data_IF_174526214736
#
_entry.id   IF_174526214736
#
_cell.length_a   1.000
_cell.length_b   1.000
_cell.length_c   1.000
_cell.angle_alpha   90.00
_cell.angle_beta   90.00
_cell.angle_gamma   90.00
#
_symmetry.space_group_name_H-M   'P 1'
#
loop_
_entity.id
_entity.type
_entity.pdbx_description
1 polymer ?
#
# COMPACT_ATOMS: atom_id res chain seq x y z
N UNK A 1 -32.69 11.55 7.29
CA UNK A 1 -31.50 10.65 6.92
C UNK A 1 -30.14 11.73 6.41
N UNK A 2 -29.21 11.76 6.76
CA UNK A 2 -28.10 12.56 6.23
C UNK A 2 -27.72 12.05 4.73
N UNK A 3 -28.45 12.94 3.74
CA UNK A 3 -27.67 12.83 2.48
C UNK A 3 -26.37 12.93 1.98
N UNK A 4 -25.40 13.34 3.22
CA UNK A 4 -24.10 13.80 3.13
C UNK A 4 -22.90 12.52 3.76
N UNK A 5 -22.27 12.07 3.15
CA UNK A 5 -21.40 10.93 4.21
C UNK A 5 -19.92 11.26 3.60
N UNK A 6 -19.03 10.79 4.17
CA UNK A 6 -17.66 10.63 3.56
C UNK A 6 -17.32 9.94 2.99
N UNK A 7 -16.50 10.18 2.07
CA UNK A 7 -15.92 9.29 1.01
C UNK A 7 -14.35 9.65 0.73
N UNK A 8 -14.13 8.06 -0.10
CA UNK A 8 -12.50 7.77 -0.17
C UNK A 8 -12.71 7.51 -1.73
N UNK A 9 -12.19 8.75 -2.41
CA UNK A 9 -12.27 8.69 -3.92
C UNK A 9 -10.30 8.01 -4.55
N UNK A 10 -10.61 7.57 -5.39
CA UNK A 10 -9.91 6.25 -6.21
C UNK A 10 -9.92 6.43 -7.66
N UNK A 11 -8.52 6.89 -7.75
CA UNK A 11 -8.08 6.49 -9.41
C UNK A 11 -8.02 5.25 -9.67
N UNK A 12 -8.82 5.00 -10.95
CA UNK A 12 -8.14 3.48 -11.51
C UNK A 12 -7.21 3.80 -12.17
N UNK A 13 -6.51 2.59 -12.49
CA UNK A 13 -5.31 2.18 -13.35
C UNK A 13 -6.46 2.39 -14.90
N UNK A 14 -5.28 2.66 -16.10
CA UNK A 14 -6.04 2.57 -17.05
C UNK A 14 -5.66 1.27 -17.73
N UNK A 15 -4.41 0.53 -17.18
CA UNK A 15 -4.43 -0.74 -17.62
C UNK A 15 -4.32 -2.08 -16.27
N UNK A 16 -4.81 -3.30 -16.61
CA UNK A 16 -4.15 -4.04 -15.62
C UNK A 16 -3.60 -5.36 -16.12
N UNK A 17 -2.54 -5.79 -15.53
CA UNK A 17 -1.58 -7.20 -15.88
C UNK A 17 -2.33 -8.33 -15.21
N UNK A 18 -2.87 -9.28 -15.87
CA UNK A 18 -3.53 -10.36 -15.40
C UNK A 18 -2.36 -11.45 -16.23
N UNK A 19 -2.22 -12.53 -14.90
CA UNK A 19 -1.17 -13.73 -15.76
C UNK A 19 -2.82 -15.03 -16.43
N UNK A 20 -2.65 -15.31 -17.64
CA UNK A 20 -3.50 -16.09 -18.05
C UNK A 20 -3.93 -17.43 -17.34
N UNK A 21 -4.88 -18.05 -16.69
CA UNK A 21 -4.78 -18.65 -15.53
C UNK A 21 -4.56 -20.25 -16.19
N UNK A 22 -4.54 -20.37 -17.59
CA UNK A 22 -3.58 -21.72 -17.77
C UNK A 22 -2.43 -21.78 -18.59
N UNK A 23 -2.02 -20.85 -19.75
CA UNK A 23 -1.14 -20.38 -20.12
C UNK A 23 -0.26 -19.42 -19.36
N UNK A 24 -0.06 -19.00 -18.36
CA UNK A 24 0.60 -18.04 -17.65
C UNK A 24 1.08 -16.74 -18.20
N UNK A 25 0.72 -16.63 -19.41
CA UNK A 25 1.50 -15.53 -20.05
C UNK A 25 0.58 -14.11 -19.75
N UNK A 26 1.25 -13.10 -19.50
CA UNK A 26 0.94 -12.08 -19.15
C UNK A 26 -0.20 -11.34 -20.36
N UNK A 27 -1.19 -10.96 -19.35
CA UNK A 27 -1.87 -10.37 -20.50
C UNK A 27 -2.07 -8.68 -20.10
N UNK A 28 -1.83 -7.45 -21.01
CA UNK A 28 -2.18 -6.65 -20.55
C UNK A 28 -4.36 -6.39 -20.95
N UNK A 29 -5.23 -6.01 -19.93
CA UNK A 29 -6.43 -5.22 -20.30
C UNK A 29 -6.14 -4.32 -20.19
N UNK A 30 -7.19 -3.74 -20.85
CA UNK A 30 -7.67 -2.23 -20.00
C UNK A 30 -8.75 -2.40 -19.10
N UNK A 31 -9.10 -1.19 -18.22
CA UNK A 31 -9.85 -1.24 -17.68
C UNK A 31 -10.95 -0.53 -17.23
N UNK A 32 -12.04 -1.22 -18.54
CA UNK A 32 -13.08 -0.43 -18.57
C UNK A 32 -14.17 -1.15 -17.75
N UNK A 33 -15.72 -0.31 -17.92
CA UNK A 33 -16.67 -1.20 -17.56
C UNK A 33 -16.77 -1.94 -17.86
N UNK A 34 -16.68 -3.21 -18.66
CA UNK A 34 -16.66 -4.12 -18.77
C UNK A 34 -15.92 -5.10 -18.15
N UNK A 35 -14.47 -5.03 -18.04
CA UNK A 35 -13.36 -4.92 -17.28
C UNK A 35 -14.05 -5.18 -16.03
N UNK A 36 -14.46 -4.19 -14.89
CA UNK A 36 -14.63 -3.87 -14.19
C UNK A 36 -15.95 -4.50 -13.42
N UNK A 37 -17.30 -4.38 -14.44
CA UNK A 37 -18.09 -5.24 -14.07
C UNK A 37 -18.03 -6.84 -14.25
N UNK A 38 -17.35 -7.37 -14.74
CA UNK A 38 -17.01 -8.68 -14.65
C UNK A 38 -15.99 -8.74 -13.56
N UNK A 39 -14.76 -8.06 -13.31
CA UNK A 39 -13.74 -8.12 -12.03
C UNK A 39 -14.77 -8.33 -10.69
N UNK A 40 -15.54 -7.03 -9.88
CA UNK A 40 -16.77 -6.92 -9.46
C UNK A 40 -17.61 -8.21 -9.07
N UNK A 41 -18.29 -8.94 -10.70
CA UNK A 41 -18.65 -10.08 -10.30
C UNK A 41 -18.79 -11.27 -9.54
N UNK A 42 -16.90 -11.06 -10.02
CA UNK A 42 -16.35 -12.28 -9.73
C UNK A 42 -15.91 -12.18 -7.80
N UNK A 43 -16.15 -10.75 -7.45
CA UNK A 43 -15.87 -10.76 -5.79
C UNK A 43 -17.21 -10.65 -5.23
N UNK A 44 -18.27 -11.01 -5.59
CA UNK A 44 -19.51 -11.58 -5.37
C UNK A 44 -19.82 -9.94 -5.36
N UNK A 45 -20.25 -8.86 -6.49
CA UNK A 45 -21.12 -7.71 -5.77
C UNK A 45 -21.90 -7.75 -7.24
N UNK A 46 -23.22 -7.28 -7.01
CA UNK A 46 -24.14 -7.01 -7.86
C UNK A 46 -24.82 -5.72 -8.55
N UNK A 47 -23.97 -5.59 -9.55
CA UNK A 47 -24.30 -4.16 -10.17
C UNK A 47 -26.20 -3.99 -10.03
N UNK A 48 -26.10 -2.34 -9.83
CA UNK A 48 -27.27 -1.95 -9.52
C UNK A 48 -27.75 -0.76 -10.57
N UNK A 49 -29.25 -0.66 -10.72
CA UNK A 49 -29.65 0.14 -11.66
C UNK A 49 -29.37 1.56 -10.97
N UNK A 50 -29.01 2.32 -12.10
CA UNK A 50 -29.01 4.14 -11.73
C UNK A 50 -30.05 4.98 -12.41
N UNK A 51 -30.17 5.58 -11.45
CA UNK A 51 -30.98 6.84 -12.22
C UNK A 51 -30.87 7.79 -13.73
N UNK A 52 -31.33 8.20 -14.76
CA UNK A 52 -30.94 8.30 -15.52
C UNK A 52 -30.52 10.02 -15.42
N UNK A 53 -29.85 10.45 -16.07
CA UNK A 53 -29.63 11.42 -16.14
C UNK A 53 -28.64 12.07 -14.96
N UNK A 54 -27.83 11.39 -14.10
CA UNK A 54 -27.23 11.71 -12.55
C UNK A 54 -26.28 12.63 -12.86
N UNK A 55 -25.60 13.15 -13.97
CA UNK A 55 -24.32 14.00 -14.56
C UNK A 55 -24.34 13.88 -15.89
N UNK A 56 -23.80 15.09 -16.48
CA UNK A 56 -23.58 15.38 -17.98
C UNK A 56 -22.08 15.09 -18.22
N UNK A 57 -21.18 14.89 -17.54
CA UNK A 57 -19.94 14.55 -17.26
C UNK A 57 -19.27 13.14 -17.27
N UNK A 58 -20.23 12.31 -16.34
CA UNK A 58 -19.60 11.54 -16.07
C UNK A 58 -20.98 9.92 -16.66
N UNK A 59 -20.43 9.22 -16.97
CA UNK A 59 -21.03 7.37 -16.84
C UNK A 59 -21.21 6.89 -15.46
N UNK A 60 -21.72 6.61 -15.03
CA UNK A 60 -22.04 5.80 -13.58
C UNK A 60 -22.32 4.79 -13.51
N UNK A 61 -21.84 3.66 -12.58
CA UNK A 61 -22.30 2.42 -12.47
C UNK A 61 -21.72 2.46 -10.92
N UNK A 62 -23.23 1.55 -10.75
CA UNK A 62 -23.24 0.83 -9.27
C UNK A 62 -22.85 0.05 -8.96
N UNK A 63 -22.08 -0.72 -7.24
CA UNK A 63 -21.98 -1.87 -7.43
C UNK A 63 -22.71 -2.49 -5.54
N UNK A 64 -23.10 -3.68 -5.16
CA UNK A 64 -23.04 -3.62 -3.97
C UNK A 64 -23.08 -5.08 -3.56
N UNK A 65 -22.40 -5.38 -2.64
CA UNK A 65 -22.47 -6.50 -1.78
C UNK A 65 -22.93 -6.61 -0.47
N UNK A 66 -23.48 -7.53 -0.13
CA UNK A 66 -24.25 -8.02 1.59
C UNK A 66 -23.05 -9.36 1.98
N UNK A 67 -22.27 -9.46 2.67
CA UNK A 67 -21.86 -10.49 3.24
C UNK A 67 -21.79 -10.77 5.08
N UNK A 68 -22.29 -11.94 5.14
CA UNK A 68 -22.20 -12.47 6.55
C UNK A 68 -21.16 -13.03 7.11
N UNK A 69 -20.64 -12.85 8.12
CA UNK A 69 -19.48 -13.59 8.99
C UNK A 69 -19.77 -13.85 10.37
N UNK A 70 -19.56 -15.03 10.43
CA UNK A 70 -19.50 -15.60 11.86
C UNK A 70 -19.06 -14.68 13.29
N UNK A 71 -19.46 -14.65 14.25
CA UNK A 71 -19.02 -13.99 15.19
C UNK A 71 -18.79 -14.97 16.32
N UNK A 72 -16.96 -14.61 16.21
CA UNK A 72 -16.01 -15.19 17.40
C UNK A 72 -16.13 -15.55 18.43
N UNK A 73 -16.34 -13.67 18.78
CA UNK A 73 -16.56 -13.67 20.83
C UNK A 73 -18.15 -14.06 20.87
N UNK A 74 -18.26 -15.18 20.12
CA UNK A 74 -19.78 -15.46 20.93
C UNK A 74 -19.51 -17.00 21.79
N UNK A 75 -18.86 -17.50 21.12
CA UNK A 75 -18.28 -18.87 22.06
C UNK A 75 -18.12 -18.23 23.28
N UNK A 76 -16.73 -17.08 23.52
CA UNK A 76 -16.37 -17.04 24.48
C UNK A 76 -17.38 -16.20 25.51
N UNK A 77 -18.35 -15.65 25.20
CA UNK A 77 -19.50 -14.89 25.66
C UNK A 77 -20.54 -15.91 26.22
N UNK A 78 -20.54 -16.83 25.79
CA UNK A 78 -21.81 -18.35 25.80
C UNK A 78 -21.19 -18.35 27.72
N UNK A 79 -20.23 -18.19 28.02
CA UNK A 79 -19.73 -19.20 28.96
C UNK A 79 -20.28 -18.19 30.26
N UNK A 80 -20.53 -16.35 30.01
CA UNK A 80 -20.92 -15.67 30.57
C UNK A 80 -21.77 -15.20 31.20
N UNK A 81 -22.83 -15.46 29.91
CA UNK A 81 -24.37 -14.87 29.74
C UNK A 81 -25.17 -15.80 29.88
N UNK A 82 -26.47 -16.19 30.55
CA UNK A 82 -27.40 -16.88 30.69
C UNK A 82 -27.84 -17.02 28.95
N UNK A 83 -28.54 -18.43 28.10
CA UNK A 83 -28.34 -19.14 27.30
C UNK A 83 -29.65 -18.10 26.56
N UNK A 84 -30.44 -17.51 27.35
CA UNK A 84 -31.70 -17.11 27.09
C UNK A 84 -31.58 -15.35 26.58
N UNK A 85 -30.18 -14.92 26.64
CA UNK A 85 -30.26 -13.54 26.17
C UNK A 85 -29.81 -13.17 24.96
N UNK A 86 -30.49 -11.81 24.80
CA UNK A 86 -30.21 -11.45 23.21
C UNK A 86 -28.74 -11.24 22.41
N UNK A 87 -27.62 -11.15 23.53
CA UNK A 87 -26.38 -11.56 23.23
C UNK A 87 -25.99 -12.34 22.57
N UNK A 88 -26.70 -13.45 22.23
CA UNK A 88 -26.39 -15.02 21.63
C UNK A 88 -27.56 -15.22 20.67
N UNK A 89 -28.34 -14.34 20.28
CA UNK A 89 -29.52 -15.05 19.38
C UNK A 89 -28.99 -14.31 18.32
N UNK A 90 -27.63 -13.73 17.87
CA UNK A 90 -27.62 -13.46 16.48
C UNK A 90 -26.29 -14.16 16.13
N UNK A 91 -25.82 -14.92 15.78
CA UNK A 91 -24.22 -16.03 15.36
C UNK A 91 -23.66 -15.50 14.06
N UNK A 92 -24.03 -14.29 13.34
CA UNK A 92 -23.71 -13.84 12.29
C UNK A 92 -23.90 -12.58 11.95
N UNK A 93 -22.98 -11.64 11.64
CA UNK A 93 -22.94 -10.10 11.62
C UNK A 93 -22.89 -10.10 9.79
N UNK A 94 -23.51 -8.97 9.70
CA UNK A 94 -24.23 -8.77 8.53
C UNK A 94 -23.07 -7.02 7.96
N UNK A 95 -22.35 -7.46 6.89
CA UNK A 95 -21.72 -6.06 6.66
C UNK A 95 -22.17 -5.66 5.23
N UNK A 96 -22.71 -4.31 4.75
CA UNK A 96 -22.86 -4.02 3.69
C UNK A 96 -21.86 -3.05 3.11
N UNK A 97 -21.27 -3.37 1.42
CA UNK A 97 -20.53 -2.63 1.25
C UNK A 97 -21.02 -1.81 -0.25
N UNK A 98 -20.51 -0.86 -0.83
CA UNK A 98 -20.99 -0.52 -2.27
C UNK A 98 -19.66 -0.02 -3.03
N UNK A 99 -19.53 0.25 -4.25
CA UNK A 99 -18.96 0.98 -5.34
C UNK A 99 -19.69 1.66 -5.87
N UNK A 100 -19.43 3.13 -6.11
CA UNK A 100 -19.57 3.97 -7.56
C UNK A 100 -17.96 4.05 -8.34
N UNK A 101 -18.75 4.05 -9.18
CA UNK A 101 -17.81 4.34 -10.00
C UNK A 101 -18.10 5.60 -11.40
N UNK A 102 -16.91 6.08 -11.58
CA UNK A 102 -17.55 7.49 -12.28
C UNK A 102 -16.20 7.17 -13.28
N UNK A 103 -16.86 7.30 -14.45
CA UNK A 103 -16.01 7.28 -16.04
C UNK A 103 -16.27 8.93 -16.56
N UNK A 104 -14.88 9.74 -16.41
CA UNK A 104 -15.58 11.05 -17.28
C UNK A 104 -15.67 10.64 -18.94
N UNK A 105 -16.53 11.53 -19.64
CA UNK A 105 -17.25 10.62 -20.49
C UNK A 105 -15.87 11.67 -21.64
N UNK A 106 -14.90 12.51 -21.32
CA UNK A 106 -14.11 13.20 -22.44
C UNK A 106 -13.00 12.61 -21.91
N UNK A 107 -12.32 12.43 -20.53
CA UNK A 107 -10.80 11.99 -20.89
C UNK A 107 -10.70 10.20 -20.40
N UNK A 108 -11.79 9.73 -20.70
CA UNK A 108 -12.10 8.43 -20.34
C UNK A 108 -11.53 8.05 -18.77
N UNK A 109 -11.09 8.63 -18.03
CA UNK A 109 -10.42 8.42 -16.74
C UNK A 109 -11.67 7.69 -15.94
N UNK A 110 -11.24 6.58 -15.02
CA UNK A 110 -12.77 5.84 -13.82
C UNK A 110 -11.68 6.52 -12.80
N UNK A 111 -13.24 6.86 -12.14
CA UNK A 111 -12.89 7.19 -10.60
C UNK A 111 -13.82 6.08 -9.93
N UNK A 112 -13.15 5.62 -8.85
CA UNK A 112 -14.40 5.10 -7.68
C UNK A 112 -14.66 6.08 -6.19
N UNK A 113 -15.52 5.54 -5.95
CA UNK A 113 -15.60 6.04 -4.21
C UNK A 113 -16.66 4.80 -3.72
N UNK A 114 -16.04 4.26 -2.61
CA UNK A 114 -16.40 3.41 -2.04
C UNK A 114 -17.46 3.65 -0.57
N UNK A 115 -18.21 2.25 0.15
CA UNK A 115 -18.58 2.03 1.07
C UNK A 115 -18.11 0.91 2.12
N UNK A 116 -18.13 0.54 3.09
CA UNK A 116 -17.89 -0.38 3.75
C UNK A 116 -16.89 -0.73 3.28
N UNK A 117 -16.75 -2.40 3.42
CA UNK A 117 -15.21 -3.13 3.20
C UNK A 117 -14.99 -3.51 1.50
N UNK A 118 -16.18 -2.50 1.04
CA UNK A 118 -15.49 -2.62 -0.45
C UNK A 118 -14.05 -1.66 -1.27
N UNK A 119 -13.71 -0.94 -0.24
CA UNK A 119 -12.35 -0.38 -0.10
C UNK A 119 -11.48 -1.44 -1.10
N UNK A 120 -11.31 -2.59 -0.42
CA UNK A 120 -10.41 -3.63 0.29
C UNK A 120 -10.29 -4.33 -1.64
N UNK A 121 -11.39 -4.39 -1.95
CA UNK A 121 -11.68 -5.06 -3.78
C UNK A 121 -10.86 -3.67 -4.48
N UNK A 122 -11.50 -2.34 -4.50
CA UNK A 122 -10.93 -1.67 -5.45
C UNK A 122 -9.71 -1.32 -5.44
N UNK A 123 -8.94 -1.27 -4.33
CA UNK A 123 -7.37 -1.22 -4.52
C UNK A 123 -6.57 -1.57 -5.61
N UNK A 124 -7.07 -3.29 -5.38
CA UNK A 124 -6.17 -4.25 -6.64
C UNK A 124 -6.23 -3.55 -7.87
N UNK A 125 -7.50 -2.55 -8.29
CA UNK A 125 -7.57 -1.79 -9.56
C UNK A 125 -7.63 -0.41 -9.31
N UNK A 126 -6.82 0.26 -8.22
CA UNK A 126 -6.93 1.82 -7.67
C UNK A 126 -5.03 2.00 -8.24
N UNK A 127 -5.01 2.98 -8.51
CA UNK A 127 -3.54 3.51 -8.46
C UNK A 127 -3.06 3.72 -7.07
N UNK A 128 -1.63 3.94 -6.76
CA UNK A 128 -0.55 3.67 -5.49
C UNK A 128 -0.77 4.90 -4.98
N UNK A 129 -0.96 6.15 -5.24
CA UNK A 129 -0.53 6.98 -5.23
C UNK A 129 -1.58 8.49 -5.21
N UNK A 130 -2.35 7.96 -6.09
CA UNK A 130 -3.64 9.29 -6.37
C UNK A 130 -3.83 10.43 -5.53
N UNK A 131 -3.78 10.17 -3.97
CA UNK A 131 -4.10 10.78 -3.33
C UNK A 131 -2.93 12.12 -3.00
N UNK A 132 -2.10 11.10 -2.53
CA UNK A 132 -0.44 12.27 -2.63
C UNK A 132 -0.37 13.14 -3.34
N UNK A 133 -0.71 12.22 -5.29
CA UNK A 133 -0.66 13.14 -6.37
C UNK A 133 -1.50 14.30 -5.83
N UNK A 134 -2.06 14.60 -5.29
CA UNK A 134 -3.54 15.56 -5.40
C UNK A 134 -3.15 16.57 -4.03
N UNK A 135 -2.64 15.78 -3.13
CA UNK A 135 -1.63 16.67 -2.07
C UNK A 135 -1.01 17.41 -2.30
N UNK A 136 -0.04 17.10 -3.35
CA UNK A 136 1.68 17.42 -3.42
C UNK A 136 1.36 18.95 -4.21
N UNK A 137 -0.10 19.10 -5.14
CA UNK A 137 -0.50 19.80 -5.95
C UNK A 137 -1.32 21.27 -5.13
N UNK A 138 -1.86 20.66 -4.01
CA UNK A 138 -2.60 21.75 -3.19
C UNK A 138 -1.91 22.48 -1.80
N UNK A 139 -1.03 21.73 -1.49
CA UNK A 139 -0.22 21.88 -0.21
C UNK A 139 0.87 22.81 -0.62
N UNK A 140 1.31 23.59 0.04
CA UNK A 140 2.77 24.37 0.14
C UNK A 140 3.46 23.96 0.88
N UNK A 141 5.02 24.36 0.58
CA UNK A 141 6.04 23.68 1.76
C UNK A 141 6.37 23.98 2.94
N UNK A 142 5.40 25.33 2.99
CA UNK A 142 5.65 25.77 4.25
C UNK A 142 4.19 25.98 5.77
N UNK A 143 3.46 25.23 4.76
CA UNK A 143 1.62 24.86 5.21
C UNK A 143 2.41 23.66 6.41
N UNK A 144 1.96 24.79 7.63
CA UNK A 144 1.60 23.71 9.12
C UNK A 144 0.57 23.44 9.23
N UNK A 145 0.53 21.89 8.13
CA UNK A 145 -0.55 21.60 7.51
C UNK A 145 -0.97 19.92 8.39
N UNK A 146 0.44 19.58 8.47
CA UNK A 146 0.59 18.32 8.59
C UNK A 146 0.18 17.84 10.10
N UNK A 147 -0.80 16.54 10.22
CA UNK A 147 -1.51 16.12 11.45
C UNK A 147 -0.82 14.59 11.77
N UNK A 148 -0.71 14.12 10.75
CA UNK A 148 0.25 12.49 10.63
C UNK A 148 0.59 12.42 9.63
N UNK A 149 1.66 11.39 9.88
CA UNK A 149 2.02 10.65 8.77
C UNK A 149 2.33 8.77 8.90
N UNK A 150 2.26 8.19 7.72
CA UNK A 150 2.47 7.22 7.88
C UNK A 150 3.66 6.88 6.54
N UNK A 151 4.93 6.61 6.85
CA UNK A 151 6.11 6.74 6.05
C UNK A 151 6.95 5.32 6.37
N UNK A 152 7.47 5.02 5.26
CA UNK A 152 8.75 4.00 5.46
C UNK A 152 10.21 4.90 5.11
N UNK A 153 11.20 3.99 5.61
CA UNK A 153 12.15 4.62 5.61
C UNK A 153 13.22 3.30 4.97
N UNK A 154 13.59 4.06 4.01
CA UNK A 154 14.56 3.20 2.82
C UNK A 154 16.11 3.10 3.47
N UNK A 155 16.38 3.61 5.20
CA UNK A 155 17.48 3.31 5.43
C UNK A 155 17.03 3.10 7.00
N UNK A 156 18.08 2.60 7.84
CA UNK A 156 18.17 2.79 9.40
C UNK A 156 17.60 1.27 9.66
N UNK A 157 17.40 1.50 11.31
CA UNK A 157 16.67 0.29 11.70
C UNK A 157 15.15 0.49 12.11
N UNK A 158 14.88 1.26 11.57
CA UNK A 158 13.48 1.92 11.35
C UNK A 158 12.34 1.20 10.22
N UNK A 159 11.88 0.51 10.25
CA UNK A 159 11.38 -0.06 8.48
C UNK A 159 9.74 0.68 8.47
N UNK A 160 9.29 1.56 9.50
CA UNK A 160 8.27 2.38 9.17
C UNK A 160 7.50 2.95 10.52
N UNK A 161 7.37 4.46 10.22
CA UNK A 161 6.52 5.05 11.36
C UNK A 161 5.49 5.60 11.49
N UNK A 162 4.36 5.61 12.08
CA UNK A 162 3.16 6.18 12.45
C UNK A 162 3.50 7.35 12.89
N UNK A 163 3.30 8.34 12.63
CA UNK A 163 3.59 10.03 13.38
C UNK A 163 2.24 10.69 13.41
N UNK A 164 2.23 11.13 14.81
CA UNK A 164 0.90 11.90 15.24
C UNK A 164 1.31 12.87 16.16
N UNK A 165 1.26 14.49 15.25
CA UNK A 165 2.01 15.26 15.61
C UNK A 165 1.18 16.21 16.68
N UNK A 166 1.84 16.58 17.59
CA UNK A 166 0.98 17.71 18.63
C UNK A 166 0.23 18.86 17.97
N UNK A 167 1.50 19.60 17.21
CA UNK A 167 0.89 20.90 16.79
C UNK A 167 0.93 20.53 15.41
N UNK A 168 0.83 21.67 14.22
CA UNK A 168 0.76 21.49 12.98
C UNK A 168 2.20 22.04 12.18
N UNK A 169 3.00 20.98 11.93
CA UNK A 169 3.92 20.79 11.26
C UNK A 169 3.76 20.90 9.87
N UNK A 170 4.76 21.27 9.63
CA UNK A 170 5.40 21.08 7.44
C UNK A 170 5.75 20.27 7.31
N UNK A 171 5.76 19.95 5.77
CA UNK A 171 6.50 18.95 5.34
C UNK A 171 7.52 18.72 5.49
N UNK A 172 8.28 19.82 5.48
CA UNK A 172 10.13 19.86 5.85
C UNK A 172 10.29 20.34 6.90
N UNK A 173 10.02 20.00 7.91
CA UNK A 173 10.46 19.67 9.18
C UNK A 173 10.37 18.04 9.79
N UNK A 174 9.29 17.70 8.69
CA UNK A 174 9.72 16.47 9.01
C UNK A 174 10.45 14.89 7.90
N UNK A 175 10.56 16.19 6.95
CA UNK A 175 11.59 15.79 5.91
C UNK A 175 13.07 15.06 6.68
N UNK A 176 13.17 13.36 6.28
CA UNK A 176 14.84 12.96 6.68
C UNK A 176 14.78 11.96 5.40
N UNK A 177 16.02 12.15 4.90
CA UNK A 177 16.66 11.28 3.62
C UNK A 177 16.04 10.05 3.79
N UNK A 178 15.95 8.98 2.72
CA UNK A 178 15.16 7.85 3.17
C UNK A 178 13.87 7.96 3.03
N UNK A 179 12.70 8.46 2.79
CA UNK A 179 11.47 8.47 3.97
C UNK A 179 10.65 8.42 2.38
N UNK A 180 9.73 7.75 1.82
CA UNK A 180 8.45 7.42 1.66
C UNK A 180 7.02 7.23 2.39
N UNK A 181 6.50 8.40 1.94
CA UNK A 181 5.29 9.15 2.63
C UNK A 181 4.07 7.64 1.82
N UNK A 182 3.27 7.10 2.74
CA UNK A 182 2.56 6.20 2.04
C UNK A 182 0.85 7.03 2.52
N UNK A 183 1.34 7.30 3.33
CA UNK A 183 0.12 8.44 3.93
C UNK A 183 0.23 9.86 4.80
N UNK A 184 -0.38 10.92 4.20
CA UNK A 184 -0.22 12.23 4.67
C UNK A 184 -1.97 12.52 5.18
N UNK A 185 -2.12 13.23 6.27
CA UNK A 185 -3.07 13.77 6.81
C UNK A 185 -2.84 15.30 7.23
N UNK A 186 -3.47 15.68 5.93
CA UNK A 186 -3.03 17.48 6.01
C UNK A 186 -4.32 17.91 6.67
N UNK A 187 -3.88 19.42 7.10
CA UNK A 187 -5.48 20.25 7.26
C UNK A 187 -5.60 21.14 6.29
N UNK A 188 -6.68 20.83 5.25
CA UNK A 188 -6.67 22.37 4.22
C UNK A 188 -8.03 23.31 4.84
N UNK A 189 -7.14 24.56 4.35
CA UNK A 189 -7.90 25.29 4.71
C UNK A 189 -9.29 26.00 4.38
N UNK A 190 -9.64 26.78 5.32
CA UNK A 190 -11.56 27.00 4.25
C UNK A 190 -10.96 27.36 2.88
N UNK A 191 -10.42 28.50 2.76
CA UNK A 191 -10.18 29.27 1.75
C UNK A 191 -9.36 28.35 0.81
N UNK A 192 -8.74 26.87 1.06
CA UNK A 192 -8.52 26.41 0.43
C UNK A 192 -9.47 25.01 -0.33
N UNK A 193 -10.45 24.62 0.41
CA UNK A 193 -11.42 24.17 0.15
C UNK A 193 -12.68 24.61 -0.83
N UNK A 194 -12.72 26.01 -0.51
CA UNK A 194 -13.41 27.06 -1.85
C UNK A 194 -12.72 27.08 -2.67
N UNK A 195 -11.37 27.30 -2.81
CA UNK A 195 -10.80 28.09 -3.99
C UNK A 195 -10.50 26.52 -5.05
N UNK A 196 -10.44 25.69 -4.54
CA UNK A 196 -9.47 24.40 -4.89
C UNK A 196 -10.73 23.31 -5.73
N UNK A 197 -11.72 22.85 -4.59
CA UNK A 197 -12.76 22.51 -4.46
C UNK A 197 -14.39 22.53 -4.70
N UNK A 198 -14.26 24.16 -4.75
CA UNK A 198 -15.69 24.64 -4.76
C UNK A 198 -16.77 24.53 -4.22
N UNK A 199 -16.06 24.74 -2.68
CA UNK A 199 -17.00 24.31 -1.18
C UNK A 199 -17.53 25.94 -1.16
N UNK A 200 -19.01 25.98 -1.06
CA UNK A 200 -19.74 27.09 -0.30
C UNK A 200 -18.96 27.14 1.20
N UNK A 201 -19.04 28.76 1.47
CA UNK A 201 -18.12 29.53 2.36
C UNK A 201 -19.51 28.93 3.68
N UNK A 202 -20.64 28.72 3.72
CA UNK A 202 -21.60 28.68 4.16
C UNK A 202 -21.55 27.19 4.44
N UNK A 203 -20.84 26.34 4.14
CA UNK A 203 -21.32 24.97 4.35
C UNK A 203 -20.46 24.52 4.95
N UNK A 204 -19.05 25.23 5.42
CA UNK A 204 -17.57 25.32 6.11
C UNK A 204 -17.54 26.10 6.99
N UNK A 205 -17.38 25.07 8.04
CA UNK A 205 -17.69 25.34 9.40
C UNK A 205 -16.16 25.47 10.25
N UNK A 206 -15.57 24.79 9.41
CA UNK A 206 -13.96 24.66 10.19
C UNK A 206 -13.42 24.17 9.34
N UNK A 207 -11.97 24.22 9.30
CA UNK A 207 -10.63 23.71 8.09
C UNK A 207 -11.47 22.35 8.23
N UNK A 208 -10.90 21.39 7.09
CA UNK A 208 -10.86 19.97 7.12
C UNK A 208 -9.52 18.71 6.84
N UNK A 209 -9.48 17.79 7.59
CA UNK A 209 -8.47 16.97 7.01
C UNK A 209 -8.84 16.16 5.65
N UNK A 210 -7.86 16.29 4.89
CA UNK A 210 -7.70 16.03 4.11
C UNK A 210 -6.10 14.56 4.57
N UNK A 211 -7.17 13.38 4.21
CA UNK A 211 -6.35 12.09 3.77
C UNK A 211 -5.82 11.76 2.56
N UNK A 212 -4.69 11.79 2.49
CA UNK A 212 -3.76 11.33 1.14
C UNK A 212 -3.34 10.36 1.48
N UNK A 213 -3.92 8.72 0.52
CA UNK A 213 -2.91 7.79 0.42
C UNK A 213 -3.13 7.50 -1.01
N UNK A 214 -3.02 5.83 -1.30
CA UNK A 214 -3.51 5.51 -2.44
C UNK A 214 -5.39 6.30 -2.94
N UNK A 215 -6.00 7.05 -2.37
CA UNK A 215 -6.61 7.33 -2.27
C UNK A 215 -6.81 8.64 -1.69
N UNK A 216 -7.89 9.42 -2.38
CA UNK A 216 -8.22 10.97 -1.74
C UNK A 216 -9.51 11.12 -0.72
N UNK A 217 -9.73 11.72 0.81
CA UNK A 217 -10.49 11.80 0.82
C UNK A 217 -9.84 12.63 2.10
N UNK A 218 -11.40 12.99 1.70
CA UNK A 218 -11.70 14.77 2.78
C UNK A 218 -12.65 14.12 4.19
N UNK A 219 -12.49 14.61 5.04
CA UNK A 219 -12.78 14.10 6.67
C UNK A 219 -14.18 14.98 6.81
N UNK A 220 -14.77 15.64 5.85
CA UNK A 220 -16.27 15.95 6.06
C UNK A 220 -17.79 15.47 4.94
N UNK A 221 -18.20 15.47 5.56
CA UNK A 221 -19.76 14.51 4.73
C UNK A 221 -20.05 15.65 3.45
N UNK A 222 -19.86 14.81 2.73
CA UNK A 222 -20.27 15.59 1.43
C UNK A 222 -21.98 14.88 0.69
N UNK A 223 -22.52 15.94 -0.21
CA UNK A 223 -23.42 15.25 -1.49
C UNK A 223 -22.67 14.80 -2.27
N UNK A 224 -23.62 14.01 -2.70
CA UNK A 224 -23.16 13.08 -4.17
C UNK A 224 -22.78 14.05 -5.43
N UNK A 225 -23.20 15.88 -5.32
CA UNK A 225 -23.19 16.49 -6.37
C UNK A 225 -22.10 16.88 -5.90
N UNK A 226 -21.56 17.72 -4.75
CA UNK A 226 -20.39 17.86 -4.07
C UNK A 226 -19.11 16.81 -4.22
N UNK A 227 -19.16 15.15 -4.48
CA UNK A 227 -18.29 14.57 -4.64
C UNK A 227 -18.04 14.78 -6.18
N UNK A 228 -19.17 14.75 -7.15
CA UNK A 228 -18.56 15.08 -8.48
C UNK A 228 -17.91 16.13 -8.83
N UNK A 229 -18.53 17.19 -8.08
CA UNK A 229 -17.62 17.90 -8.47
C UNK A 229 -15.76 18.22 -8.25
N UNK A 230 -15.85 16.99 -6.51
CA UNK A 230 -14.83 16.77 -6.38
C UNK A 230 -13.60 16.29 -7.40
N UNK A 231 -14.45 15.39 -7.84
CA UNK A 231 -13.65 14.27 -8.79
C UNK A 231 -13.13 14.94 -9.71
N UNK A 232 -13.96 15.99 -10.55
CA UNK A 232 -13.29 17.13 -11.18
C UNK A 232 -12.37 17.94 -11.44
N UNK A 233 -12.43 18.53 -9.73
CA UNK A 233 -10.89 19.14 -9.19
C UNK A 233 -10.08 18.54 -9.29
N UNK A 234 -10.04 16.97 -8.74
CA UNK A 234 -8.95 16.35 -8.81
C UNK A 234 -8.47 16.25 -10.24
N UNK A 235 -9.08 15.64 -10.87
CA UNK A 235 -8.69 15.54 -12.49
C UNK A 235 -8.03 16.95 -12.98
N UNK A 236 -8.28 17.79 -12.78
CA UNK A 236 -7.85 19.02 -13.29
C UNK A 236 -6.62 19.36 -12.62
N UNK A 237 -6.84 19.22 -10.93
CA UNK A 237 -5.09 18.69 -10.53
C UNK A 237 -4.17 18.56 -11.06
N UNK A 238 -4.93 16.82 -11.47
CA UNK A 238 -3.37 16.02 -12.07
C UNK A 238 -3.10 16.64 -13.20
N UNK A 239 -3.26 17.66 -14.11
CA UNK A 239 -2.76 18.07 -15.39
C UNK A 239 -2.13 19.51 -14.95
N UNK A 240 -1.69 19.92 -13.71
CA UNK A 240 -0.96 20.93 -13.37
C UNK A 240 0.63 20.02 -12.94
N UNK A 241 1.39 20.81 -12.76
CA UNK A 241 2.38 20.17 -11.85
C UNK A 241 2.90 20.24 -10.50
N UNK A 242 3.61 19.77 -9.91
CA UNK A 242 3.61 19.96 -8.74
C UNK A 242 4.28 21.24 -8.32
N UNK A 243 3.36 21.27 -7.04
CA UNK A 243 3.75 22.61 -6.01
C UNK A 243 4.88 21.69 -5.20
N UNK A 244 4.76 20.91 -4.65
CA UNK A 244 5.88 19.82 -3.46
C UNK A 244 6.19 19.02 -3.85
N UNK A 245 7.70 18.59 -3.78
CA UNK A 245 8.08 17.12 -3.91
C UNK A 245 7.48 16.46 -2.82
N UNK A 246 6.65 15.58 -2.41
CA UNK A 246 6.37 14.88 -0.73
C UNK A 246 7.60 14.00 -1.33
N UNK A 247 7.94 13.04 -2.32
CA UNK A 247 8.33 11.63 -2.32
C UNK A 247 9.37 11.85 -3.46
N UNK A 248 11.33 11.78 -2.52
CA UNK A 248 12.08 11.76 -3.16
C UNK A 248 12.83 10.64 -4.15
N UNK A 249 11.91 9.66 -4.21
CA UNK A 249 12.19 8.53 -4.87
C UNK A 249 11.21 8.81 -6.17
N UNK A 250 11.59 7.76 -7.66
CA UNK A 250 10.45 7.94 -8.43
C UNK A 250 9.94 6.44 -8.69
N UNK A 251 8.41 6.37 -8.75
CA UNK A 251 8.14 5.27 -9.05
C UNK A 251 8.24 4.79 -10.50
N UNK A 252 8.92 3.89 -10.84
CA UNK A 252 9.28 3.11 -11.79
C UNK A 252 7.58 2.94 -12.38
N UNK A 253 7.49 3.46 -13.51
CA UNK A 253 6.10 3.42 -14.46
C UNK A 253 5.82 2.32 -14.94
N UNK A 254 4.73 1.50 -14.74
CA UNK A 254 4.22 0.45 -14.99
C UNK A 254 4.03 0.22 -16.97
N UNK A 255 5.13 1.31 -17.65
CA UNK A 255 5.15 1.35 -18.65
C UNK A 255 6.92 0.71 -19.29
N UNK A 256 7.79 0.72 -18.40
CA UNK A 256 8.50 -0.06 -18.13
C UNK A 256 8.61 -1.24 -17.74
N UNK A 257 7.97 -1.93 -18.49
CA UNK A 257 7.56 -3.51 -17.67
C UNK A 257 8.92 -4.31 -18.01
N UNK A 258 9.20 -4.61 -18.83
CA UNK A 258 10.78 -4.74 -19.22
C UNK A 258 11.66 -4.77 -18.16
N UNK A 259 12.41 -3.97 -17.78
CA UNK A 259 12.69 -3.25 -16.52
C UNK A 259 12.30 -3.83 -15.33
N UNK A 260 10.85 -3.41 -14.90
CA UNK A 260 10.29 -4.41 -13.81
C UNK A 260 10.52 -5.95 -13.89
N UNK A 261 10.23 -6.69 -14.93
CA UNK A 261 10.10 -8.19 -15.03
C UNK A 261 11.83 -8.56 -14.45
N UNK A 262 12.54 -7.89 -15.09
CA UNK A 262 13.92 -7.81 -14.70
C UNK A 262 14.61 -7.63 -13.68
N UNK A 263 13.66 -6.56 -13.06
CA UNK A 263 14.82 -6.52 -11.27
C UNK A 263 13.75 -7.63 -10.67
N UNK A 264 12.33 -8.30 -10.28
CA UNK A 264 11.96 -9.01 -10.27
C UNK A 264 13.03 -10.73 -10.45
N UNK A 265 13.27 -10.96 -11.69
CA UNK A 265 14.00 -12.07 -12.03
C UNK A 265 15.39 -11.69 -11.47
N UNK A 266 15.96 -10.65 -11.01
CA UNK A 266 17.24 -10.32 -10.67
C UNK A 266 17.00 -10.73 -9.24
N UNK A 267 16.08 -10.16 -8.26
CA UNK A 267 15.59 -10.74 -7.16
C UNK A 267 15.23 -11.86 -6.41
N UNK A 268 15.16 -12.39 -7.24
CA UNK A 268 14.82 -14.26 -7.31
C UNK A 268 16.05 -14.60 -7.52
N UNK A 269 16.69 -14.64 -8.54
CA UNK A 269 18.07 -14.87 -8.68
C UNK A 269 18.84 -15.29 -7.39
N UNK A 270 18.88 -13.63 -6.55
CA UNK A 270 19.45 -13.26 -5.78
C UNK A 270 18.87 -14.12 -4.01
N UNK A 271 17.27 -14.45 -4.44
CA UNK A 271 16.87 -14.82 -3.44
C UNK A 271 17.53 -16.36 -3.45
N UNK A 272 17.38 -17.28 -4.67
CA UNK A 272 17.70 -18.52 -5.21
C UNK A 272 19.26 -18.87 -4.36
N UNK A 273 20.13 -17.57 -5.17
CA UNK A 273 21.60 -17.56 -4.35
C UNK A 273 21.40 -17.57 -2.51
N UNK A 274 20.49 -17.35 -1.94
CA UNK A 274 20.73 -17.25 -0.69
C UNK A 274 20.00 -18.55 -0.06
N UNK A 275 19.49 -19.47 -1.27
CA UNK A 275 18.56 -20.64 -0.80
C UNK A 275 20.02 -21.67 -1.14
N UNK A 276 21.11 -21.61 -1.83
CA UNK A 276 21.78 -22.48 -2.56
C UNK A 276 23.08 -21.58 -1.00
N UNK A 277 23.13 -20.82 -1.08
CA UNK A 277 25.14 -20.65 0.28
C UNK A 277 23.91 -19.59 1.31
N UNK A 278 24.19 -19.96 2.55
CA UNK A 278 23.53 -19.66 3.90
C UNK A 278 24.31 -18.35 4.48
N UNK A 279 26.14 -18.51 3.77
CA UNK A 279 26.91 -17.68 4.21
C UNK A 279 27.17 -16.23 3.70
N UNK A 280 26.76 -16.27 2.30
CA UNK A 280 26.67 -14.77 1.64
C UNK A 280 25.08 -14.83 1.03
N UNK A 281 24.70 -13.91 2.36
CA UNK A 281 23.26 -13.52 1.96
C UNK A 281 22.93 -12.46 1.26
N UNK A 282 22.07 -12.79 0.24
CA UNK A 282 21.76 -10.89 -0.33
C UNK A 282 20.59 -10.65 0.78
N UNK A 283 20.57 -9.64 1.53
CA UNK A 283 19.16 -8.91 1.82
C UNK A 283 18.07 -8.33 1.36
N UNK A 284 16.54 -9.14 1.76
CA UNK A 284 15.78 -9.51 1.35
C UNK A 284 14.65 -9.37 2.39
N UNK A 285 13.78 -8.48 2.91
CA UNK A 285 12.71 -8.20 4.31
C UNK A 285 11.93 -8.55 4.15
N UNK A 286 11.02 -8.60 4.89
CA UNK A 286 9.78 -9.53 4.41
C UNK A 286 9.01 -8.61 5.14
N UNK A 287 7.68 -7.69 4.78
CA UNK A 287 6.76 -6.97 5.18
C UNK A 287 5.65 -7.33 4.16
N UNK A 288 4.58 -6.16 5.16
CA UNK A 288 3.45 -5.58 4.12
C UNK A 288 3.26 -4.20 3.95
N UNK A 289 2.66 -3.94 2.58
CA UNK A 289 2.04 -2.46 2.38
C UNK A 289 1.15 -1.72 4.36
N UNK A 290 0.21 -2.77 4.38
CA UNK A 290 -0.22 -2.67 6.58
C UNK A 290 0.79 -3.08 6.90
N UNK A 291 2.01 -2.41 7.48
CA UNK A 291 3.05 -2.68 8.29
C UNK A 291 2.74 -3.03 9.76
N UNK A 292 1.81 -2.03 9.69
CA UNK A 292 1.16 -1.61 11.15
C UNK A 292 0.34 -2.91 11.77
N UNK A 293 -0.40 -3.36 11.11
CA UNK A 293 -1.17 -5.05 11.01
C UNK A 293 -0.19 -5.96 11.17
N UNK A 294 0.83 -6.12 9.88
CA UNK A 294 1.69 -7.11 9.68
C UNK A 294 2.67 -7.41 10.66
N UNK A 295 2.69 -6.46 11.36
CA UNK A 295 3.97 -6.81 12.99
C UNK A 295 2.99 -7.03 14.29
N UNK A 296 1.42 -6.77 14.20
CA UNK A 296 0.89 -6.80 15.21
C UNK A 296 0.30 -8.53 15.46
N UNK A 297 0.78 -9.44 14.58
CA UNK A 297 0.51 -10.12 13.64
C UNK A 297 0.80 -11.87 14.87
N UNK A 298 0.41 -12.52 15.63
CA UNK A 298 0.72 -13.29 16.31
C UNK A 298 1.00 -14.57 15.38
N UNK A 299 0.77 -14.82 14.23
CA UNK A 299 0.87 -16.23 13.16
C UNK A 299 0.85 -15.91 12.14
N UNK A 300 2.18 -16.48 11.43
CA UNK A 300 2.15 -16.28 10.12
C UNK A 300 1.48 -17.49 8.89
N UNK A 301 1.07 -17.60 8.41
CA UNK A 301 0.60 -18.78 7.41
C UNK A 301 1.43 -18.85 5.77
N UNK A 302 2.16 -19.49 5.48
CA UNK A 302 2.98 -19.22 4.43
C UNK A 302 2.15 -20.89 3.55
N UNK A 303 1.53 -20.69 2.31
CA UNK A 303 1.21 -21.51 1.94
C UNK A 303 1.76 -21.35 0.33
N UNK A 304 2.44 -22.39 -0.49
CA UNK A 304 3.09 -22.76 -1.84
C UNK A 304 2.90 -24.11 -2.34
N UNK A 305 2.74 -24.05 -3.95
CA UNK A 305 2.96 -25.66 -4.53
C UNK A 305 4.09 -26.28 -4.48
N UNK A 306 4.04 -27.52 -4.46
CA UNK A 306 5.83 -28.20 -4.65
C UNK A 306 4.70 -29.95 -5.24
N UNK A 307 5.53 -30.12 -6.33
CA UNK A 307 5.23 -31.18 -6.99
C UNK A 307 3.93 -31.54 -7.27
N UNK A 308 2.94 -30.41 -7.37
CA UNK A 308 1.51 -30.44 -7.36
C UNK A 308 0.57 -30.54 -6.11
N UNK A 309 1.37 -30.38 -4.94
CA UNK A 309 0.37 -30.51 -3.37
C UNK A 309 0.22 -29.36 -3.07
N UNK A 310 0.00 -28.72 -2.47
CA UNK A 310 -0.61 -27.37 -1.69
C UNK A 310 0.38 -27.85 -0.45
N UNK A 311 1.10 -26.92 -0.11
CA UNK A 311 1.91 -26.80 0.99
C UNK A 311 1.34 -25.78 2.09
N UNK A 312 1.19 -25.94 3.46
CA UNK A 312 0.41 -24.52 3.93
C UNK A 312 1.19 -24.89 5.29
N UNK A 313 2.30 -23.91 5.76
CA UNK A 313 2.95 -23.81 7.02
C UNK A 313 2.39 -22.94 8.10
N UNK A 314 2.34 -22.76 9.25
CA UNK A 314 2.18 -22.01 9.94
C UNK A 314 2.99 -21.97 11.33
N UNK A 315 3.98 -20.60 10.99
CA UNK A 315 5.08 -19.98 11.72
C UNK A 315 4.54 -18.95 12.90
N UNK A 316 5.02 -19.36 13.98
CA UNK A 316 4.87 -18.51 14.96
C UNK A 316 5.30 -17.05 14.87
N UNK A 317 4.85 -15.94 15.43
CA UNK A 317 4.83 -14.56 14.78
C UNK A 317 5.13 -14.01 13.35
N UNK A 318 5.88 -13.45 13.18
CA UNK A 318 5.84 -12.51 11.76
C UNK A 318 7.50 -12.87 11.45
N UNK A 319 7.23 -13.32 10.06
CA UNK A 319 8.37 -13.45 9.10
C UNK A 319 9.26 -12.07 9.09
N UNK A 320 10.04 -11.75 9.20
CA UNK A 320 10.80 -10.60 8.86
C UNK A 320 12.26 -10.66 8.03
N UNK A 321 12.84 -11.70 7.35
CA UNK A 321 13.69 -11.91 7.08
C UNK A 321 13.32 -13.27 5.63
N UNK A 322 13.61 -13.36 4.47
CA UNK A 322 13.55 -14.55 3.89
C UNK A 322 13.73 -15.71 3.89
N UNK A 323 15.01 -15.63 4.58
CA UNK A 323 15.86 -16.79 5.27
C UNK A 323 14.99 -17.78 5.72
N UNK A 324 14.27 -17.12 7.38
CA UNK A 324 12.81 -17.93 7.63
C UNK A 324 11.91 -18.96 6.53
N UNK A 325 11.43 -18.30 5.76
CA UNK A 325 10.85 -18.76 4.19
C UNK A 325 11.62 -19.70 3.71
N UNK A 326 13.12 -19.55 3.31
CA UNK A 326 13.87 -20.55 2.38
C UNK A 326 14.23 -21.65 3.51
N UNK A 327 14.46 -21.66 4.59
CA UNK A 327 14.39 -22.66 5.47
C UNK A 327 13.27 -23.32 5.86
N UNK A 328 12.12 -22.90 5.66
CA UNK A 328 10.67 -23.75 5.43
C UNK A 328 10.75 -24.47 4.06
N UNK A 329 11.44 -23.60 2.96
CA UNK A 329 11.05 -24.76 1.88
C UNK A 329 12.07 -25.27 1.92
N UNK A 330 13.58 -25.07 2.50
CA UNK A 330 14.27 -26.60 2.45
C UNK A 330 13.73 -27.62 3.34
N UNK A 331 12.96 -27.36 4.21
CA UNK A 331 12.44 -28.28 5.25
C UNK A 331 11.53 -29.36 4.53
N UNK A 332 10.65 -28.80 3.76
CA UNK A 332 9.72 -29.96 2.89
C UNK A 332 10.11 -29.81 1.56
N UNK A 333 10.85 -29.56 0.88
CA UNK A 333 11.49 -30.31 -0.35
C UNK A 333 12.19 -31.06 -0.15
N UNK A 334 13.05 -31.16 0.91
CA UNK A 334 13.85 -32.49 1.16
C UNK A 334 15.25 -32.63 0.26
N UNK A 335 15.73 -31.42 -0.08
CA UNK A 335 16.68 -31.41 -1.41
C UNK A 335 16.90 -29.98 -1.83
N UNK A 336 18.22 -29.89 -2.72
CA UNK A 336 18.30 -29.00 -3.17
C UNK A 336 17.57 -28.50 -4.80
N UNK A 337 16.86 -27.72 -4.79
CA UNK A 337 15.70 -27.51 -5.83
C UNK A 337 16.72 -26.44 -7.02
N UNK A 338 16.11 -27.31 -8.40
CA UNK A 338 16.85 -26.25 -9.53
C UNK A 338 16.04 -24.65 -9.13
N UNK A 339 16.77 -23.74 -9.96
CA UNK A 339 16.36 -22.46 -10.20
C UNK A 339 14.82 -22.19 -10.53
N UNK A 340 14.63 -23.33 -11.95
CA UNK A 340 13.24 -23.21 -12.14
C UNK A 340 12.29 -23.35 -11.33
N UNK A 341 12.53 -24.57 -10.59
CA UNK A 341 11.69 -25.44 -9.23
C UNK A 341 11.50 -24.30 -8.47
N UNK A 342 12.21 -23.70 -7.92
CA UNK A 342 12.45 -22.76 -6.98
C UNK A 342 11.74 -21.69 -6.80
N UNK A 343 12.12 -20.93 -8.33
CA UNK A 343 10.70 -19.76 -8.70
C UNK A 343 10.00 -19.99 -9.16
N UNK A 344 9.03 -21.22 -9.37
CA UNK A 344 8.39 -21.80 -9.62
C UNK A 344 7.19 -21.70 -7.80
N UNK A 345 8.30 -22.58 -6.98
CA UNK A 345 7.69 -22.10 -5.47
C UNK A 345 7.33 -20.51 -5.49
N UNK A 346 8.03 -19.67 -5.42
CA UNK A 346 7.90 -18.57 -5.22
C UNK A 346 7.10 -17.53 -5.29
N UNK A 347 6.93 -17.47 -6.79
CA UNK A 347 5.56 -17.55 -7.48
C UNK A 347 4.25 -18.12 -7.33
N UNK A 348 4.18 -19.19 -6.72
CA UNK A 348 3.11 -19.55 -6.19
C UNK A 348 2.32 -19.52 -4.86
N UNK A 349 3.53 -18.86 -3.83
CA UNK A 349 3.76 -18.48 -2.52
C UNK A 349 2.93 -17.47 -2.13
N UNK A 350 2.32 -17.50 -1.31
CA UNK A 350 0.95 -16.69 -0.75
C UNK A 350 1.40 -16.78 0.84
N UNK A 351 1.76 -15.34 1.40
CA UNK A 351 1.78 -15.26 2.73
C UNK A 351 0.50 -14.60 3.68
N UNK A 352 0.00 -15.19 4.65
CA UNK A 352 -0.99 -14.36 5.58
C UNK A 352 -0.55 -14.32 7.22
N UNK A 353 -1.20 -13.22 7.26
CA UNK A 353 -1.26 -13.20 8.91
C UNK A 353 -2.25 -13.22 9.74
N UNK A 354 -2.24 -13.58 10.62
CA UNK A 354 -3.20 -13.74 11.66
C UNK A 354 -3.16 -12.81 13.12
N UNK A 355 -4.41 -12.33 13.73
CA UNK A 355 -4.01 -12.15 15.03
C UNK A 355 -4.56 -13.36 16.15
N UNK A 356 -4.26 -13.34 17.43
CA UNK A 356 -4.39 -13.99 18.28
C UNK A 356 -5.62 -15.03 18.10
N UNK A 357 -7.41 -14.24 17.48
CA UNK A 357 -8.49 -14.79 17.45
C UNK A 357 -8.51 -15.34 15.95
N UNK A 358 -7.05 -15.86 15.24
CA UNK A 358 -7.58 -16.58 13.91
C UNK A 358 -8.55 -15.39 12.78
N UNK A 359 -7.72 -14.17 12.81
CA UNK A 359 -8.73 -13.46 12.19
C UNK A 359 -7.35 -12.80 11.05
N UNK A 360 -7.69 -12.47 9.94
CA UNK A 360 -6.79 -12.43 8.71
C UNK A 360 -6.72 -10.82 8.63
N UNK A 361 -5.26 -10.26 9.19
CA UNK A 361 -4.96 -9.12 8.79
C UNK A 361 -4.10 -8.82 8.02
N UNK A 362 -3.34 -9.84 7.35
CA UNK A 362 -3.32 -9.26 5.97
C UNK A 362 -2.73 -10.68 4.96
N UNK A 363 -2.50 -10.40 3.90
CA UNK A 363 -2.78 -11.65 2.86
C UNK A 363 -2.07 -11.28 1.54
N UNK A 364 -1.14 -11.47 1.37
CA UNK A 364 -0.78 -11.02 -0.55
C UNK A 364 0.08 -12.69 -0.60
N UNK A 365 0.73 -12.17 -2.10
CA UNK A 365 1.60 -13.14 -2.30
C UNK A 365 3.24 -13.14 -1.94
N UNK A 366 4.01 -14.07 -1.70
CA UNK A 366 4.70 -14.12 -0.99
C UNK A 366 5.83 -13.02 -1.62
N UNK A 367 5.92 -12.62 -2.89
CA UNK A 367 6.89 -11.43 -3.79
C UNK A 367 6.46 -9.94 -3.58
N UNK A 368 5.13 -9.93 -3.00
CA UNK A 368 4.42 -8.74 -2.88
C UNK A 368 5.12 -8.30 -1.23
N UNK A 369 5.43 -9.34 -0.65
CA UNK A 369 5.86 -8.70 0.73
C UNK A 369 7.47 -8.48 0.72
N UNK A 370 8.32 -8.80 -0.39
CA UNK A 370 10.00 -8.10 -0.48
C UNK A 370 10.18 -7.26 -0.51
N UNK A 371 10.81 -6.44 0.05
CA UNK A 371 11.82 -5.12 0.85
C UNK A 371 13.24 -5.38 0.60
N UNK A 372 13.34 -4.82 -0.18
CA UNK A 372 15.29 -5.01 -1.25
C UNK A 372 15.44 -3.81 -1.63
N UNK A 373 16.65 -3.98 -2.03
CA UNK A 373 17.70 -2.77 -3.09
C UNK A 373 18.68 -3.44 -4.11
N UNK A 374 18.02 -3.62 -5.30
CA UNK A 374 18.83 -4.03 -6.40
C UNK A 374 20.08 -2.55 -7.30
N UNK A 375 20.93 -2.91 -7.68
CA UNK A 375 21.46 -2.09 -8.53
C UNK A 375 21.46 -2.87 -9.80
N UNK A 376 20.96 -1.98 -11.09
CA UNK A 376 20.58 -2.42 -12.58
C UNK A 376 20.94 -2.01 -13.32
N UNK A 377 21.96 -1.96 -14.30
CA UNK A 377 22.56 -0.82 -14.97
C UNK A 377 23.15 0.81 -14.66
N UNK A 378 23.59 0.39 -13.57
CA UNK A 378 24.23 1.21 -12.85
C UNK A 378 23.64 1.80 -11.98
N UNK A 379 22.20 2.08 -12.13
CA UNK A 379 21.11 2.70 -11.46
C UNK A 379 20.92 1.67 -9.97
N UNK A 380 20.00 2.68 -9.04
CA UNK A 380 19.58 1.61 -7.48
C UNK A 380 18.10 1.83 -7.59
N UNK A 381 17.36 0.69 -7.33
CA UNK A 381 16.13 0.53 -7.49
C UNK A 381 15.61 -0.48 -5.83
N UNK A 382 15.06 0.45 -5.19
CA UNK A 382 14.18 -0.09 -4.06
C UNK A 382 12.74 -0.86 -4.83
N UNK A 383 12.73 -2.31 -3.58
CA UNK A 383 11.16 -2.86 -3.76
C UNK A 383 10.34 -2.72 -2.75
N UNK A 384 9.46 -1.52 -2.81
CA UNK A 384 8.92 -1.30 -1.33
C UNK A 384 6.99 -1.64 -1.90
N UNK A 385 6.33 -2.27 -1.09
CA UNK A 385 5.38 -2.57 -1.03
C UNK A 385 4.42 -3.11 -2.64
N UNK A 386 5.33 -4.04 -3.43
CA UNK A 386 5.16 -4.11 -5.12
C UNK A 386 5.25 -3.41 -5.80
N UNK A 387 5.87 -2.37 -5.72
CA UNK A 387 6.67 -1.20 -6.70
C UNK A 387 7.78 -1.20 -6.32
N UNK A 388 8.47 -0.68 -7.77
CA UNK A 388 9.99 -0.41 -7.31
C UNK A 388 9.82 0.75 -7.70
N UNK A 389 10.51 1.72 -6.89
CA UNK A 389 10.92 2.97 -7.14
C UNK A 389 12.83 2.79 -7.21
N UNK A 390 12.88 4.16 -8.29
CA UNK A 390 14.52 4.77 -8.63
C UNK A 390 14.48 5.73 -7.90
N UNK A 391 15.47 5.87 -7.32
CA UNK A 391 16.35 6.91 -6.39
C UNK A 391 16.81 8.54 -7.48
N UNK A 392 15.62 9.31 -7.24
CA UNK A 392 15.83 10.41 -7.56
C UNK A 392 17.14 11.03 -7.85
N UNK A 393 17.87 11.73 -8.60
CA UNK A 393 19.00 12.94 -8.13
C UNK A 393 18.92 13.75 -7.32
N UNK A 394 18.38 14.24 -6.95
CA UNK A 394 17.77 15.00 -5.76
C UNK A 394 17.65 14.20 -4.50
N UNK A 395 17.39 12.82 -4.53
CA UNK A 395 18.03 11.95 -3.09
C UNK A 395 19.50 12.03 -2.92
N UNK A 396 19.95 11.33 -3.80
CA UNK A 396 21.53 11.76 -3.76
C UNK A 396 22.18 13.24 -3.39
N UNK A 397 21.76 14.12 -4.06
CA UNK A 397 22.12 15.46 -3.58
C UNK A 397 22.65 16.06 -2.26
N UNK A 398 20.31 15.66 -1.79
CA UNK A 398 20.20 15.72 -0.55
C UNK A 398 20.78 14.90 0.43
N UNK A 399 21.66 13.76 0.41
CA UNK A 399 22.39 12.69 1.23
C UNK A 399 23.57 13.41 1.12
N UNK A 400 24.38 14.11 0.09
CA UNK A 400 25.46 14.50 -0.37
C UNK A 400 25.69 15.81 0.70
N UNK A 401 24.95 16.43 0.64
CA UNK A 401 24.90 17.82 1.28
C UNK A 401 24.64 17.72 2.95
N UNK A 402 23.81 16.61 3.35
CA UNK A 402 23.78 16.40 4.46
C UNK A 402 24.89 15.95 5.14
N UNK A 403 25.76 14.86 4.63
CA UNK A 403 26.80 14.03 4.78
C UNK A 403 27.99 14.95 4.83
N UNK A 404 27.98 15.87 4.11
CA UNK A 404 28.99 17.14 4.04
C UNK A 404 28.70 17.80 4.96
N UNK A 405 27.60 18.72 5.25
CA UNK A 405 27.41 19.03 6.63
C UNK A 405 27.58 18.91 7.94
N UNK A 406 27.08 17.34 7.94
CA UNK A 406 27.88 16.21 8.84
C UNK A 406 29.04 16.15 9.31
N UNK A 407 29.73 16.33 8.40
CA UNK A 407 31.59 15.93 8.21
C UNK A 407 32.31 17.32 8.62
N UNK A 408 31.37 18.17 8.21
CA UNK A 408 32.37 19.74 8.57
C UNK A 408 31.76 20.12 9.93
N UNK A 409 30.56 19.82 10.88
CA UNK A 409 29.95 20.15 11.98
C UNK A 409 30.79 19.38 13.05
N UNK A 410 31.09 18.09 12.47
CA UNK A 410 31.45 17.17 13.36
C UNK A 410 33.00 16.60 13.47
N UNK A 411 33.34 17.16 12.86
CA UNK A 411 35.43 16.77 12.48
C UNK A 411 36.05 16.86 14.09
N UNK A 412 36.68 15.63 13.91
CA UNK A 412 37.00 14.94 14.78
C UNK A 412 38.59 15.43 15.22
N UNK A 413 38.78 16.55 16.45
CA UNK A 413 40.15 17.26 16.36
C UNK A 413 40.67 16.29 17.93
N UNK A 414 40.17 15.26 18.35
CA UNK A 414 41.13 14.20 19.41
C UNK A 414 42.07 13.41 18.87
N UNK A 415 42.94 13.03 19.67
CA UNK A 415 43.77 12.53 19.60
C UNK A 415 43.95 11.31 18.68
N UNK A 416 44.85 11.19 17.43
CA UNK A 416 44.90 10.03 16.39
C UNK A 416 44.33 8.74 16.99
N UNK A 417 43.09 7.98 16.59
CA UNK A 417 42.71 6.86 16.99
C UNK A 417 43.77 5.79 15.95
N UNK A 418 43.39 4.56 16.72
CA UNK A 418 44.31 3.47 16.39
C UNK A 418 43.44 3.10 15.31
N UNK A 419 44.71 2.45 14.26
CA UNK A 419 43.33 2.14 12.72
C UNK A 419 42.61 0.63 13.74
N UNK A 420 41.06 0.63 13.57
CA UNK A 420 39.98 -0.27 13.62
C UNK A 420 40.98 -1.62 13.04
N UNK A 421 41.33 -2.56 14.19
CA UNK A 421 42.27 -3.66 13.78
C UNK A 421 40.65 -4.84 13.31
N UNK A 422 41.05 -5.68 12.61
CA UNK A 422 39.42 -6.06 11.96
C UNK A 422 38.02 -6.75 12.92
N UNK A 423 37.30 -6.28 12.82
CA UNK A 423 35.85 -7.26 13.24
C UNK A 423 36.09 -8.78 13.45
N UNK A 424 36.90 -9.43 14.06
CA UNK A 424 36.49 -10.61 14.24
C UNK A 424 36.09 -11.14 16.18
N UNK A 425 35.47 -10.40 16.62
CA UNK A 425 34.54 -10.42 17.53
C UNK A 425 33.58 -10.03 18.00
N UNK A 426 32.62 -10.82 18.01
CA UNK A 426 31.23 -11.01 18.01
C UNK A 426 30.10 -10.67 17.53
N UNK A 427 30.21 -12.18 16.37
CA UNK A 427 29.22 -13.37 16.19
C UNK A 427 29.27 -14.15 16.73
N UNK A 428 28.99 -14.57 17.91
CA UNK A 428 28.57 -16.30 18.43
C UNK A 428 27.19 -16.32 18.07
N UNK A 429 26.94 -17.22 17.54
CA UNK A 429 25.06 -17.81 17.00
C UNK A 429 24.44 -17.69 18.76
#
# INVERSE_FOLDING_TARGET
MSEKIQNSIYLLKKQIREKHPRTKKVLIKDVDFTYLSKFFKSRKFKEQKVKNDISDSFDIKVFYKKATSDVKWKDFIKNVVEAEQEILNLNKSTSESYIILFQNIKTKKIFASTGGYAHVTVQEVATNDFGIEILARIVKVDDKALKSTKERNLTGGIQGEVKFFRNDYNLYENDNFGKIYNELNALLTKESLIKTFGFKAKDLKNDSICIAKNSFSLKKSISFQELLNIIKKCEYLLTKDYTVEINSVNKVPKSENILIENLFEDLIKLTYKNYCDTKDFYSIEISNKEFDKYFQASTSKLSFYYKRKLQEISLDGTIREIQQVILTIVEICGGLLTFEEFKKIIDSANLETLDENEQLLTKDKLLNHFCSEIIYNKETYFLIEKDWYQIKKTFIDNINDQTSYFLNENIYTGPKLEKWKDLSENYSP
#
